data_IF_794155718370
#
_entry.id   IF_794155718370
#
_cell.length_a   1.000
_cell.length_b   1.000
_cell.length_c   1.000
_cell.angle_alpha   90.00
_cell.angle_beta   90.00
_cell.angle_gamma   90.00
#
_symmetry.space_group_name_H-M   'P 1'
#
loop_
_entity.id
_entity.type
_entity.pdbx_description
1 polymer ?
#
# COMPACT_ATOMS: atom_id res chain seq x y z
N UNK A 1 -43.91 -37.95 8.07
CA UNK A 1 -42.45 -38.18 9.36
C UNK A 1 -40.99 -37.80 8.99
N UNK A 2 -40.83 -36.74 9.30
CA UNK A 2 -39.21 -36.43 9.53
C UNK A 2 -38.87 -35.55 7.91
N UNK A 3 -38.33 -34.30 8.35
CA UNK A 3 -37.32 -33.56 7.67
C UNK A 3 -37.73 -32.27 8.14
N UNK A 4 -37.02 -31.68 9.09
CA UNK A 4 -37.28 -29.95 9.45
C UNK A 4 -36.84 -29.35 10.98
N UNK A 5 -35.64 -30.16 11.25
CA UNK A 5 -34.82 -29.30 12.49
C UNK A 5 -33.32 -29.38 12.28
N UNK A 6 -32.94 -28.52 11.44
CA UNK A 6 -31.53 -27.93 11.63
C UNK A 6 -31.08 -26.93 10.93
N UNK A 7 -31.47 -25.67 11.14
CA UNK A 7 -31.15 -24.59 10.72
C UNK A 7 -31.16 -23.13 11.65
N UNK A 8 -31.19 -23.19 13.06
CA UNK A 8 -30.74 -22.46 14.04
C UNK A 8 -29.78 -21.92 14.57
N UNK A 9 -28.77 -22.66 14.68
CA UNK A 9 -27.43 -22.21 15.07
C UNK A 9 -26.15 -21.79 14.65
N UNK A 10 -26.22 -21.43 13.03
CA UNK A 10 -25.37 -20.83 12.33
C UNK A 10 -25.22 -19.20 12.05
N UNK A 11 -26.75 -18.74 12.77
CA UNK A 11 -27.11 -17.45 12.62
C UNK A 11 -26.29 -16.42 14.37
N UNK A 12 -26.00 -17.37 15.21
CA UNK A 12 -25.55 -16.67 16.40
C UNK A 12 -24.35 -16.44 16.32
N UNK A 13 -23.19 -17.12 15.50
CA UNK A 13 -21.97 -16.83 15.69
C UNK A 13 -21.01 -15.67 14.66
N UNK A 14 -22.45 -15.26 13.84
CA UNK A 14 -22.15 -13.64 12.95
C UNK A 14 -22.58 -12.75 13.13
N UNK A 15 -22.55 -12.31 14.67
CA UNK A 15 -23.18 -11.19 15.40
C UNK A 15 -22.12 -11.13 16.35
N UNK A 16 -20.53 -11.97 16.18
CA UNK A 16 -20.13 -11.68 17.47
C UNK A 16 -18.66 -10.68 16.93
N UNK A 17 -18.44 -10.91 15.82
CA UNK A 17 -17.59 -10.58 14.70
C UNK A 17 -17.95 -9.04 14.44
N UNK A 18 -19.13 -8.41 14.67
CA UNK A 18 -19.37 -7.35 14.12
C UNK A 18 -19.83 -6.55 15.16
N UNK A 19 -19.09 -6.28 16.47
CA UNK A 19 -18.89 -5.14 17.29
C UNK A 19 -17.13 -5.23 17.67
N UNK A 20 -16.33 -4.90 17.22
CA UNK A 20 -14.88 -3.97 17.34
C UNK A 20 -14.62 -3.37 16.11
N UNK A 21 -14.61 -2.30 15.82
CA UNK A 21 -14.43 -1.58 14.72
C UNK A 21 -15.38 -0.52 14.16
N UNK A 22 -15.14 0.92 14.77
CA UNK A 22 -16.25 1.74 14.14
C UNK A 22 -15.78 2.39 12.71
N UNK A 23 -15.86 1.72 11.96
CA UNK A 23 -15.54 2.02 9.91
C UNK A 23 -16.33 2.39 9.74
N UNK A 24 -16.06 3.41 9.06
CA UNK A 24 -17.62 4.15 8.04
C UNK A 24 -17.46 3.28 6.97
N UNK A 25 -19.10 2.81 7.16
CA UNK A 25 -19.46 1.69 6.39
C UNK A 25 -19.66 1.70 4.74
N UNK A 26 -19.94 3.16 4.65
CA UNK A 26 -19.65 3.66 2.81
C UNK A 26 -18.55 3.30 1.99
N UNK A 27 -17.28 3.71 3.05
CA UNK A 27 -16.33 3.04 1.92
C UNK A 27 -15.62 1.49 2.07
N UNK A 28 -16.28 0.96 2.92
CA UNK A 28 -16.12 -0.35 3.01
C UNK A 28 -17.12 -1.20 2.19
N UNK A 29 -18.09 -0.36 1.80
CA UNK A 29 -18.92 -0.71 0.92
C UNK A 29 -18.40 -0.85 -0.36
N UNK A 30 -17.75 0.47 -0.84
CA UNK A 30 -17.11 0.40 -2.47
C UNK A 30 -15.79 -0.33 -2.67
N UNK A 31 -14.99 -0.76 -1.21
CA UNK A 31 -14.06 -1.49 -1.94
C UNK A 31 -14.19 -3.13 -1.13
N UNK A 32 -15.78 -3.71 -0.89
CA UNK A 32 -16.37 -5.02 -0.76
C UNK A 32 -17.07 -5.17 -2.34
N UNK A 33 -17.41 -3.93 -2.73
CA UNK A 33 -17.70 -4.61 -4.32
C UNK A 33 -16.98 -4.88 -5.42
N UNK A 34 -15.85 -3.70 -4.87
CA UNK A 34 -14.17 -4.58 -5.94
C UNK A 34 -13.90 -5.90 -5.79
N UNK A 35 -13.86 -5.96 -4.19
CA UNK A 35 -13.81 -7.82 -3.62
C UNK A 35 -14.16 -9.09 -4.41
N UNK A 36 -15.60 -8.55 -5.14
CA UNK A 36 -16.56 -9.87 -4.28
C UNK A 36 -16.45 -10.49 -5.64
N UNK A 37 -15.57 -10.46 -6.84
CA UNK A 37 -15.71 -10.99 -8.05
C UNK A 37 -14.00 -11.76 -8.73
N UNK A 38 -13.38 -12.05 -7.58
CA UNK A 38 -12.14 -12.74 -7.80
C UNK A 38 -11.87 -14.11 -7.48
N UNK A 39 -10.82 -14.65 -7.94
CA UNK A 39 -10.34 -15.86 -8.02
C UNK A 39 -9.85 -16.73 -6.61
N UNK A 40 -9.52 -17.91 -6.04
CA UNK A 40 -8.98 -18.18 -5.30
C UNK A 40 -7.73 -17.88 -4.66
N UNK A 41 -7.49 -16.84 -5.45
CA UNK A 41 -6.46 -15.75 -4.44
C UNK A 41 -6.82 -14.40 -3.60
N UNK A 42 -7.84 -14.34 -3.67
CA UNK A 42 -8.17 -13.36 -2.85
C UNK A 42 -8.09 -13.59 -1.83
N UNK A 43 -8.07 -15.29 -0.97
CA UNK A 43 -8.17 -15.28 0.40
C UNK A 43 -6.91 -15.62 0.88
N UNK A 44 -5.94 -15.45 0.25
CA UNK A 44 -4.32 -15.18 0.27
C UNK A 44 -3.83 -13.90 0.91
N UNK A 45 -3.48 -13.78 2.29
CA UNK A 45 -3.28 -12.30 2.54
C UNK A 45 -2.00 -12.00 2.69
N UNK A 46 -0.95 -13.13 3.25
CA UNK A 46 0.47 -13.13 3.16
C UNK A 46 1.16 -14.58 2.40
N UNK A 47 2.28 -14.02 2.03
CA UNK A 47 3.15 -14.53 1.39
C UNK A 47 3.47 -15.68 2.01
N UNK A 48 3.24 -16.68 2.97
CA UNK A 48 3.63 -18.25 2.81
C UNK A 48 2.40 -18.89 2.88
N UNK A 49 1.05 -18.29 2.98
CA UNK A 49 -0.28 -18.76 2.38
C UNK A 49 -0.26 -18.78 0.51
N UNK A 50 0.50 -17.46 0.12
CA UNK A 50 0.52 -17.52 -1.38
C UNK A 50 1.80 -18.86 -1.53
N UNK A 51 2.85 -18.95 -1.16
CA UNK A 51 3.79 -20.40 -1.90
C UNK A 51 3.57 -21.55 -1.12
N UNK A 52 2.65 -21.46 -0.29
CA UNK A 52 1.83 -22.65 0.16
C UNK A 52 0.45 -23.25 -0.95
N UNK A 53 -0.22 -22.27 -1.42
CA UNK A 53 -0.90 -22.48 -2.36
C UNK A 53 -0.32 -22.66 -3.79
N UNK A 54 0.54 -21.82 -4.21
CA UNK A 54 1.22 -22.32 -5.06
C UNK A 54 1.99 -23.84 -5.29
N UNK A 55 2.90 -24.34 -4.37
CA UNK A 55 2.94 -25.46 -3.86
C UNK A 55 2.08 -26.92 -4.33
N UNK A 56 0.97 -26.23 -3.51
CA UNK A 56 0.01 -27.73 -3.81
C UNK A 56 -0.60 -27.51 -5.38
N UNK A 57 -0.37 -26.46 -5.60
CA UNK A 57 -0.86 -26.17 -7.33
C UNK A 57 0.04 -26.85 -8.57
N UNK A 58 1.15 -26.98 -7.76
CA UNK A 58 2.40 -27.07 -8.61
C UNK A 58 2.29 -26.00 -9.42
N UNK A 59 2.64 -24.52 -9.36
CA UNK A 59 2.45 -23.37 -10.31
C UNK A 59 4.08 -22.91 -10.66
N UNK A 60 4.42 -23.20 -12.29
CA UNK A 60 5.74 -22.68 -12.48
C UNK A 60 6.31 -21.33 -11.70
N UNK A 61 6.97 -21.47 -10.95
CA UNK A 61 7.99 -20.18 -10.05
C UNK A 61 8.44 -19.93 -10.75
N UNK A 62 9.07 -19.49 -12.29
CA UNK A 62 9.79 -18.97 -12.83
C UNK A 62 8.87 -17.81 -13.99
N UNK A 63 7.68 -18.46 -13.74
CA UNK A 63 6.90 -17.14 -14.88
C UNK A 63 6.50 -16.18 -14.14
N UNK A 64 6.60 -15.14 -15.10
CA UNK A 64 6.32 -13.62 -14.54
C UNK A 64 5.31 -13.45 -13.77
N UNK A 65 4.21 -14.16 -14.04
CA UNK A 65 2.57 -13.77 -12.93
C UNK A 65 2.95 -14.10 -11.40
N UNK A 66 3.71 -15.22 -11.44
CA UNK A 66 4.37 -15.89 -10.02
C UNK A 66 4.92 -15.07 -9.31
N UNK A 67 6.51 -14.51 -9.84
CA UNK A 67 7.45 -13.53 -9.87
C UNK A 67 6.42 -12.35 -9.29
N UNK A 68 5.74 -11.82 -9.84
CA UNK A 68 5.10 -10.63 -10.24
C UNK A 68 4.17 -10.83 -8.70
N UNK A 69 3.31 -11.89 -8.46
CA UNK A 69 2.48 -11.95 -7.21
C UNK A 69 3.39 -12.26 -6.05
N UNK A 70 3.83 -12.53 -5.79
CA UNK A 70 4.99 -13.20 -5.09
C UNK A 70 5.72 -11.76 -4.40
N UNK A 71 6.17 -10.93 -5.32
CA UNK A 71 6.55 -9.77 -4.99
C UNK A 71 5.70 -8.43 -4.31
N UNK A 72 3.92 -8.85 -5.14
CA UNK A 72 3.39 -7.64 -4.60
C UNK A 72 3.18 -8.12 -2.99
N UNK A 73 2.76 -9.07 -2.78
CA UNK A 73 2.78 -10.13 -1.09
C UNK A 73 3.64 -9.47 -0.44
N UNK A 74 4.70 -9.49 -0.55
CA UNK A 74 6.33 -9.23 -0.28
C UNK A 74 6.47 -7.49 0.63
N UNK A 75 6.09 -6.68 -0.87
CA UNK A 75 5.39 -5.42 -0.70
C UNK A 75 4.83 -5.22 0.19
N UNK A 76 3.44 -5.88 0.10
CA UNK A 76 2.86 -5.69 1.49
C UNK A 76 3.03 -5.36 2.49
N UNK A 77 3.90 -7.04 2.91
CA UNK A 77 4.10 -7.21 4.46
C UNK A 77 5.40 -6.17 4.41
N UNK A 78 5.94 -5.54 3.55
CA UNK A 78 7.41 -4.79 3.83
C UNK A 78 6.43 -3.62 3.83
N UNK A 79 5.65 -3.24 3.31
CA UNK A 79 5.09 -1.96 3.83
C UNK A 79 4.39 -1.97 5.35
N UNK A 80 3.82 -3.24 5.44
CA UNK A 80 3.13 -2.97 7.00
C UNK A 80 4.20 -3.12 8.56
N UNK A 81 5.68 -3.76 7.86
CA UNK A 81 6.95 -3.53 8.29
C UNK A 81 7.40 -2.60 9.26
N UNK A 82 7.80 -1.80 7.64
CA UNK A 82 8.68 -0.46 7.52
C UNK A 82 7.68 0.48 7.54
N UNK A 83 6.96 0.98 6.79
CA UNK A 83 5.45 2.07 6.74
C UNK A 83 4.55 2.05 7.62
N UNK A 84 4.63 1.22 8.38
CA UNK A 84 3.40 1.23 9.73
C UNK A 84 2.26 1.24 8.58
N UNK A 85 1.69 0.49 7.77
CA UNK A 85 0.87 -0.08 6.92
C UNK A 85 -0.32 -0.86 7.28
N UNK A 86 -1.64 -0.07 7.74
CA UNK A 86 -2.22 -0.52 8.27
C UNK A 86 -3.84 -0.94 7.22
N UNK A 87 -4.48 -2.48 7.87
CA UNK A 87 -5.51 -2.70 7.03
C UNK A 87 -5.05 -2.85 5.75
N UNK A 88 -3.76 -3.42 4.94
CA UNK A 88 -3.35 -3.78 3.43
C UNK A 88 -4.04 -4.86 3.19
N UNK A 89 -4.57 -4.31 1.83
CA UNK A 89 -5.25 -5.69 1.04
C UNK A 89 -4.76 -5.69 -0.61
N UNK A 90 -4.54 -7.45 -0.47
CA UNK A 90 -3.42 -7.38 -2.11
C UNK A 90 -5.35 -7.13 -2.88
N UNK A 91 -5.18 -6.25 -3.67
CA UNK A 91 -6.36 -6.54 -4.55
C UNK A 91 -5.55 -7.09 -5.95
N UNK A 92 -4.46 -7.51 -6.69
CA UNK A 92 -3.68 -7.55 -7.99
C UNK A 92 -4.85 -8.73 -8.53
N UNK A 93 -5.20 -8.40 -9.94
CA UNK A 93 -5.92 -9.65 -10.94
C UNK A 93 -6.82 -8.21 -11.94
N UNK A 94 -7.17 -9.02 -13.31
CA UNK A 94 -7.05 -8.85 -14.41
C UNK A 94 -8.00 -7.77 -14.43
N UNK A 95 -8.58 -6.89 -13.35
CA UNK A 95 -9.60 -6.11 -13.09
C UNK A 95 -9.70 -4.79 -12.21
N UNK A 96 -8.27 -4.76 -11.93
CA UNK A 96 -8.33 -4.01 -10.36
C UNK A 96 -7.25 -2.26 -11.00
N UNK A 97 -7.48 -2.20 -12.56
CA UNK A 97 -6.86 -1.21 -12.81
C UNK A 97 -5.95 -0.54 -12.94
N UNK A 98 -4.95 -1.19 -12.57
CA UNK A 98 -3.49 -1.53 -11.91
C UNK A 98 -3.19 -0.69 -10.60
N UNK A 99 -3.88 -1.29 -9.81
CA UNK A 99 -3.82 -0.77 -8.10
C UNK A 99 -3.01 -2.21 -7.38
N UNK A 100 -2.58 -2.67 -6.74
CA UNK A 100 -2.14 -3.65 -6.60
C UNK A 100 -2.23 -4.04 -5.08
N UNK A 101 -2.01 -3.21 -4.65
CA UNK A 101 -2.51 -2.80 -2.89
C UNK A 101 -3.11 -1.30 -2.36
N UNK A 102 -4.11 -2.17 -1.40
CA UNK A 102 -4.41 -0.77 -0.73
C UNK A 102 -4.34 -1.04 0.88
N UNK A 103 -4.59 0.13 1.58
CA UNK A 103 -4.65 0.44 2.49
C UNK A 103 -4.60 1.55 3.48
N UNK A 104 -3.70 1.70 4.38
CA UNK A 104 -3.98 2.83 5.80
C UNK A 104 -2.51 3.39 5.78
N UNK A 105 -2.16 4.51 5.61
CA UNK A 105 -0.57 4.97 6.28
C UNK A 105 -0.95 5.24 7.58
N UNK A 106 -0.14 4.68 8.64
CA UNK A 106 0.12 4.97 9.85
C UNK A 106 1.22 6.36 10.20
N UNK A 107 0.79 7.50 9.99
CA UNK A 107 1.74 8.63 10.22
C UNK A 107 1.98 8.93 11.55
N UNK A 108 1.59 8.76 12.35
CA UNK A 108 1.81 9.11 13.96
C UNK A 108 2.86 8.50 14.29
N UNK A 109 3.62 7.53 14.24
CA UNK A 109 5.18 6.74 14.28
C UNK A 109 6.61 7.95 14.04
N UNK A 110 5.52 7.99 12.70
CA UNK A 110 6.50 9.31 12.08
C UNK A 110 6.61 10.42 12.31
N UNK A 111 5.41 11.18 12.75
CA UNK A 111 5.45 12.41 13.72
C UNK A 111 6.21 12.76 14.74
N UNK A 112 5.93 11.72 15.72
CA UNK A 112 6.34 11.53 17.09
C UNK A 112 7.80 11.24 16.73
N UNK A 113 8.35 10.96 15.58
CA UNK A 113 9.80 10.90 15.74
C UNK A 113 10.55 11.98 15.33
N UNK A 114 9.43 13.01 14.18
CA UNK A 114 10.10 14.47 13.49
C UNK A 114 9.96 15.19 14.88
N UNK A 115 9.21 14.82 15.47
CA UNK A 115 9.01 15.88 17.31
C UNK A 115 9.98 15.84 18.00
N UNK A 116 10.88 14.69 18.38
CA UNK A 116 11.72 14.61 19.02
C UNK A 116 13.37 14.68 17.99
N UNK A 117 13.18 14.41 16.87
CA UNK A 117 14.20 15.23 15.80
C UNK A 117 14.34 16.96 16.47
N UNK A 118 15.43 17.33 17.50
CA UNK A 118 15.42 18.36 17.90
C UNK A 118 16.56 19.15 16.67
N UNK A 119 16.46 20.26 15.66
CA UNK A 119 17.37 20.75 15.22
C UNK A 119 16.27 21.66 13.82
N UNK A 120 16.66 23.05 13.95
CA UNK A 120 16.15 24.02 13.26
C UNK A 120 14.73 24.16 13.05
N UNK A 121 13.55 25.57 13.02
CA UNK A 121 12.38 26.08 12.72
C UNK A 121 12.17 25.58 11.25
N UNK A 122 11.76 24.13 10.87
CA UNK A 122 11.43 24.13 9.49
C UNK A 122 9.97 24.99 9.11
N UNK A 123 9.96 25.72 8.00
CA UNK A 123 9.07 26.55 7.46
C UNK A 123 7.94 25.53 7.35
N UNK A 124 7.03 25.14 7.65
CA UNK A 124 6.06 23.80 7.90
C UNK A 124 5.11 24.87 5.98
N UNK A 125 5.42 24.16 5.24
CA UNK A 125 4.25 24.37 4.07
C UNK A 125 2.61 24.21 4.32
N UNK A 126 2.03 25.60 4.35
CA UNK A 126 0.13 25.71 4.27
C UNK A 126 -0.41 24.32 3.97
N UNK A 127 0.14 23.61 3.04
CA UNK A 127 -0.44 22.57 2.39
C UNK A 127 -0.11 20.67 3.65
N UNK A 128 0.53 21.48 4.45
CA UNK A 128 1.54 20.28 5.28
C UNK A 128 -0.48 19.43 5.86
N UNK A 129 0.09 18.14 6.47
CA UNK A 129 -1.14 17.21 7.34
C UNK A 129 -1.24 17.81 8.55
N UNK A 130 -0.29 18.47 9.10
CA UNK A 130 -0.17 19.38 10.30
C UNK A 130 -1.51 20.18 10.59
N UNK A 131 -1.47 21.19 9.42
CA UNK A 131 -2.80 22.20 9.58
C UNK A 131 -3.88 21.42 9.69
N UNK A 132 -4.42 20.36 9.40
CA UNK A 132 -5.46 19.48 9.20
C UNK A 132 -5.58 18.59 11.13
N UNK A 133 -4.58 18.48 11.68
CA UNK A 133 -4.53 17.87 13.20
C UNK A 133 -5.70 18.48 14.19
N UNK A 134 -6.28 17.82 14.97
CA UNK A 134 -6.78 18.08 15.96
C UNK A 134 -6.16 19.33 16.90
N UNK A 135 -6.91 20.39 17.20
CA UNK A 135 -6.48 21.38 17.75
C UNK A 135 -6.11 22.58 16.65
N UNK A 136 -6.37 22.11 15.55
CA UNK A 136 -6.07 23.39 14.32
C UNK A 136 -7.46 23.74 14.08
N UNK A 137 -7.45 25.51 13.80
CA UNK A 137 -8.43 25.93 13.29
C UNK A 137 -9.34 25.35 12.29
N UNK A 138 -9.14 23.68 11.83
CA UNK A 138 -9.78 23.42 10.38
C UNK A 138 -11.35 22.98 10.78
N UNK A 139 -12.46 22.82 10.14
CA UNK A 139 -13.46 22.53 10.18
C UNK A 139 -13.76 21.06 9.90
N UNK A 140 -12.42 20.45 9.86
CA UNK A 140 -12.03 18.57 9.80
C UNK A 140 -11.19 18.10 9.66
N UNK A 141 -11.18 17.81 11.36
CA UNK A 141 -9.89 17.21 11.57
C UNK A 141 -9.37 15.82 11.04
N UNK A 142 -7.96 15.62 10.81
CA UNK A 142 -7.96 14.47 10.50
C UNK A 142 -7.15 13.57 11.65
N UNK A 143 -6.92 12.28 11.82
CA UNK A 143 -6.18 11.53 12.08
C UNK A 143 -4.99 10.63 11.44
N UNK A 144 -4.01 10.72 11.88
CA UNK A 144 -2.48 10.47 11.23
C UNK A 144 -2.61 8.71 11.20
N UNK A 145 -3.24 8.33 12.26
CA UNK A 145 -3.29 6.78 12.13
C UNK A 145 -4.30 6.03 11.58
N UNK A 146 -5.47 6.36 10.71
CA UNK A 146 -6.61 5.92 10.73
C UNK A 146 -6.89 6.73 9.38
N UNK A 147 -6.53 7.88 8.84
CA UNK A 147 -7.94 8.57 8.00
C UNK A 147 -6.72 8.71 6.62
N UNK A 148 -5.51 8.49 6.51
CA UNK A 148 -4.52 8.39 5.47
C UNK A 148 -4.75 7.26 4.46
N UNK A 149 -4.94 7.12 4.04
CA UNK A 149 -5.11 6.05 2.55
C UNK A 149 -4.00 6.11 1.79
N UNK A 150 -3.41 4.56 1.87
CA UNK A 150 -2.75 4.85 0.16
C UNK A 150 -3.02 3.65 -0.39
N UNK A 151 -2.39 3.66 -1.35
CA UNK A 151 -2.11 3.04 -2.66
C UNK A 151 -1.41 2.61 -3.36
N UNK A 152 -1.22 1.58 -3.88
CA UNK A 152 0.15 0.87 -4.31
C UNK A 152 -0.11 -0.15 -5.94
N UNK A 153 0.92 0.80 -6.26
CA UNK A 153 1.18 -0.14 -7.50
C UNK A 153 2.55 -0.80 -7.64
N UNK A 154 2.75 -1.94 -7.69
CA UNK A 154 3.47 -2.90 -8.12
C UNK A 154 4.45 -3.25 -9.37
N UNK A 155 6.02 -2.96 -9.60
CA UNK A 155 5.84 -3.35 -11.19
C UNK A 155 7.33 -3.80 -11.07
N UNK A 156 7.18 -5.44 -11.23
CA UNK A 156 8.20 -6.02 -10.66
C UNK A 156 8.94 -6.41 -12.68
N UNK A 157 9.93 -5.44 -12.32
CA UNK A 157 10.40 -5.39 -13.96
C UNK A 157 11.81 -4.97 -13.78
N UNK A 158 12.58 -6.25 -14.90
CA UNK A 158 14.36 -5.27 -15.12
C UNK A 158 14.31 -3.81 -15.61
N UNK A 159 13.44 -3.61 -15.96
CA UNK A 159 13.18 -2.38 -17.43
C UNK A 159 12.96 -0.75 -15.73
N UNK A 160 13.29 0.10 -16.10
CA UNK A 160 13.22 1.37 -15.48
C UNK A 160 11.90 2.09 -16.07
N UNK A 161 11.05 2.42 -15.13
CA UNK A 161 9.85 2.80 -15.63
C UNK A 161 9.26 4.14 -16.10
N UNK A 162 9.26 4.77 -16.92
CA UNK A 162 9.09 5.90 -17.67
C UNK A 162 8.00 6.97 -17.48
N UNK A 163 7.55 7.99 -18.31
CA UNK A 163 6.35 8.95 -18.08
C UNK A 163 5.31 8.09 -18.28
N UNK A 164 4.97 7.08 -19.32
CA UNK A 164 3.77 6.00 -19.39
C UNK A 164 3.29 5.79 -18.31
N UNK A 165 3.55 5.19 -17.75
CA UNK A 165 3.55 4.70 -16.69
C UNK A 165 3.00 5.28 -15.46
N UNK A 166 3.83 6.43 -15.13
CA UNK A 166 3.25 7.73 -14.31
C UNK A 166 1.65 8.60 -14.72
N UNK A 167 1.73 8.47 -16.08
CA UNK A 167 0.43 8.60 -16.65
C UNK A 167 -0.40 7.83 -16.34
N UNK A 168 -0.59 6.97 -16.81
CA UNK A 168 -1.33 5.74 -15.77
C UNK A 168 -1.62 5.60 -14.74
N UNK A 169 -0.45 6.16 -13.71
CA UNK A 169 -0.57 5.99 -12.28
C UNK A 169 -1.85 7.15 -11.97
N UNK A 170 -1.68 8.57 -12.76
CA UNK A 170 -1.99 9.43 -12.74
C UNK A 170 -3.69 9.45 -13.14
N UNK A 171 -3.73 8.44 -14.23
CA UNK A 171 -5.25 8.47 -14.07
C UNK A 171 -6.27 7.99 -13.60
N UNK A 172 -5.41 6.67 -12.88
CA UNK A 172 -6.24 5.75 -11.79
C UNK A 172 -6.54 7.13 -10.60
N UNK A 173 -6.19 7.74 -10.22
CA UNK A 173 -6.27 8.20 -9.39
C UNK A 173 -7.00 9.75 -9.31
N UNK A 174 -7.41 10.03 -10.74
CA UNK A 174 -8.23 11.08 -10.95
C UNK A 174 -9.58 10.50 -11.24
N UNK A 175 -9.56 9.00 -12.19
CA UNK A 175 -10.96 8.04 -12.38
C UNK A 175 -11.43 7.57 -11.02
N UNK A 176 -10.93 6.80 -9.91
CA UNK A 176 -11.52 7.04 -8.46
C UNK A 176 -12.11 8.17 -7.88
N UNK A 177 -11.67 9.46 -8.18
CA UNK A 177 -11.39 10.71 -7.42
C UNK A 177 -10.91 10.81 -6.17
N UNK A 178 -9.61 10.21 -5.97
CA UNK A 178 -9.15 9.76 -4.27
C UNK A 178 -9.18 11.57 -4.01
N UNK A 179 -8.76 11.24 -2.72
CA UNK A 179 -8.74 12.87 -1.98
C UNK A 179 -6.92 12.87 -2.16
N UNK A 180 -6.90 14.27 -3.01
CA UNK A 180 -5.60 15.04 -2.83
C UNK A 180 -4.97 15.10 -1.41
N UNK A 181 -5.41 15.11 -0.63
CA UNK A 181 -4.57 15.51 0.96
C UNK A 181 -4.61 14.21 1.86
N UNK A 182 -5.36 12.82 1.67
CA UNK A 182 -5.45 11.88 2.48
C UNK A 182 -5.18 10.71 1.94
N UNK A 183 -5.03 10.70 0.38
CA UNK A 183 -4.71 9.69 -0.24
C UNK A 183 -2.99 9.72 -1.07
N UNK A 184 -2.00 8.92 -0.52
CA UNK A 184 -1.13 8.91 -0.88
C UNK A 184 -1.10 6.84 -2.01
N UNK A 185 -0.35 7.97 -3.16
CA UNK A 185 0.25 6.77 -3.71
C UNK A 185 2.14 6.31 -3.58
N UNK A 186 1.71 4.99 -3.89
CA UNK A 186 3.17 4.18 -3.58
C UNK A 186 3.39 3.73 -5.39
N UNK A 187 4.68 4.31 -5.77
CA UNK A 187 5.14 3.19 -7.18
C UNK A 187 6.16 2.18 -6.56
N UNK A 188 6.01 1.36 -6.96
CA UNK A 188 7.22 0.49 -6.31
C UNK A 188 7.78 -0.88 -7.28
N UNK A 189 8.71 -0.24 -7.98
CA UNK A 189 10.03 -1.37 -8.54
C UNK A 189 11.19 -1.41 -8.26
N UNK A 190 11.36 -2.25 -8.75
CA UNK A 190 13.31 -2.94 -8.89
C UNK A 190 14.44 -1.61 -9.44
N UNK A 191 13.51 -0.95 -10.03
CA UNK A 191 14.56 0.14 -10.78
C UNK A 191 14.25 1.66 -10.10
N UNK A 192 14.92 2.62 -10.19
CA UNK A 192 14.75 4.00 -10.34
C UNK A 192 13.77 4.30 -11.63
N UNK A 193 12.82 5.09 -11.88
CA UNK A 193 12.00 5.59 -12.41
C UNK A 193 13.00 6.63 -13.24
N UNK A 194 13.14 6.59 -14.61
CA UNK A 194 13.53 7.47 -15.80
C UNK A 194 13.59 8.67 -15.72
N UNK A 195 14.28 9.86 -15.64
CA UNK A 195 14.34 11.09 -15.63
C UNK A 195 12.81 11.39 -16.03
N UNK A 196 12.55 11.43 -17.04
CA UNK A 196 11.07 11.66 -17.70
C UNK A 196 9.75 10.81 -16.73
N UNK A 197 10.46 9.71 -16.36
CA UNK A 197 9.49 9.55 -15.49
C UNK A 197 8.98 10.21 -13.69
N UNK A 198 10.50 10.92 -13.97
CA UNK A 198 10.49 11.89 -12.23
C UNK A 198 10.23 13.05 -12.36
N UNK A 199 10.10 13.77 -13.91
CA UNK A 199 9.79 15.12 -14.60
C UNK A 199 8.37 14.91 -13.86
N UNK A 200 7.73 13.34 -14.71
CA UNK A 200 5.89 13.46 -14.61
C UNK A 200 5.75 12.97 -13.40
N UNK A 201 6.52 12.95 -12.37
CA UNK A 201 5.58 12.52 -11.33
C UNK A 201 5.51 13.68 -10.22
N UNK A 202 6.89 14.78 -10.78
CA UNK A 202 6.54 15.66 -10.14
C UNK A 202 5.17 16.93 -10.70
N UNK A 203 5.13 16.76 -11.44
CA UNK A 203 4.08 17.35 -12.62
C UNK A 203 2.76 17.18 -11.72
N UNK A 204 2.34 15.75 -11.05
CA UNK A 204 1.17 15.34 -10.26
C UNK A 204 0.89 16.18 -9.41
N UNK A 205 -0.33 16.59 -9.06
CA UNK A 205 -0.76 17.26 -8.26
C UNK A 205 -1.32 16.01 -6.78
N UNK A 206 -0.87 15.41 -7.25
CA UNK A 206 -1.26 13.86 -6.25
C UNK A 206 0.03 13.94 -5.07
N UNK A 207 -0.09 13.68 -3.95
CA UNK A 207 1.00 12.91 -3.74
C UNK A 207 1.60 11.43 -3.55
N UNK A 208 2.76 11.77 -4.18
CA UNK A 208 3.57 10.30 -4.65
C UNK A 208 4.45 10.10 -4.75
N UNK A 209 4.80 8.85 -4.18
CA UNK A 209 6.01 8.34 -3.64
C UNK A 209 6.09 7.18 -4.45
N UNK A 210 7.86 7.20 -5.18
CA UNK A 210 8.70 5.84 -5.73
C UNK A 210 9.61 5.26 -4.82
N UNK A 211 8.71 4.10 -4.34
CA UNK A 211 9.96 3.00 -3.47
C UNK A 211 10.43 2.11 -4.67
N UNK A 212 11.91 2.36 -4.13
CA UNK A 212 12.98 0.97 -5.21
C UNK A 212 12.99 -0.11 -4.19
N UNK A 213 12.19 -1.36 -4.25
CA UNK A 213 12.85 -2.71 -3.87
C UNK A 213 13.29 -3.27 -4.06
N UNK A 214 14.48 -4.03 -4.33
CA UNK A 214 14.74 -4.76 -5.09
C UNK A 214 14.16 -6.32 -4.86
N UNK A 215 14.55 -7.10 -6.34
CA UNK A 215 13.73 -7.93 -6.53
C UNK A 215 13.67 -8.97 -5.93
N UNK A 216 13.05 -10.11 -5.82
CA UNK A 216 13.32 -11.06 -5.17
C UNK A 216 13.85 -12.40 -6.20
N UNK A 217 14.74 -12.72 -5.04
CA UNK A 217 15.51 -14.08 -6.03
C UNK A 217 15.13 -15.31 -5.16
N UNK A 218 15.39 -16.54 -5.83
CA UNK A 218 15.18 -17.95 -5.48
C UNK A 218 16.14 -18.78 -6.26
N UNK A 219 17.28 -19.35 -5.61
CA UNK A 219 17.82 -20.45 -6.53
C UNK A 219 17.96 -21.93 -6.36
N UNK A 220 17.00 -21.78 -4.65
CA UNK A 220 16.77 -23.21 -4.11
C UNK A 220 15.93 -23.08 -4.14
N UNK A 221 14.76 -24.47 -4.04
CA UNK A 221 13.66 -24.72 -3.39
C UNK A 221 12.50 -23.43 -3.63
N UNK A 222 11.91 -23.16 -4.70
CA UNK A 222 11.27 -21.86 -4.94
C UNK A 222 9.65 -21.74 -4.04
N UNK A 223 9.44 -22.44 -3.26
CA UNK A 223 8.36 -22.62 -2.65
C UNK A 223 8.58 -22.30 -0.78
N UNK A 224 9.61 -22.50 -0.68
CA UNK A 224 10.17 -22.17 0.56
C UNK A 224 10.46 -20.42 0.65
N UNK A 225 9.94 -19.66 1.74
CA UNK A 225 10.33 -17.67 1.64
C UNK A 225 11.81 -17.97 2.11
N UNK A 226 12.03 -18.59 3.02
CA UNK A 226 13.28 -18.38 3.65
C UNK A 226 14.59 -18.16 3.23
N UNK A 227 14.55 -19.52 1.91
CA UNK A 227 14.90 -19.34 0.73
C UNK A 227 15.25 -18.25 -0.54
N UNK A 228 14.41 -17.13 -0.34
CA UNK A 228 13.97 -16.07 -1.00
C UNK A 228 14.97 -14.63 -0.81
N UNK A 229 16.03 -14.65 -1.37
CA UNK A 229 16.92 -13.32 -0.79
C UNK A 229 16.33 -11.80 -2.09
N UNK A 230 16.54 -10.92 -1.55
CA UNK A 230 16.60 -9.59 -2.28
C UNK A 230 15.01 -8.97 -1.39
N UNK A 231 14.12 -8.41 -2.07
CA UNK A 231 13.08 -7.78 -1.39
C UNK A 231 13.27 -6.42 -0.06
N UNK A 232 14.39 -5.81 -0.21
CA UNK A 232 15.05 -4.92 0.52
C UNK A 232 14.46 -3.56 -0.12
N UNK A 233 14.15 -2.86 0.81
CA UNK A 233 14.10 -0.87 0.66
C UNK A 233 15.28 -0.33 0.57
N UNK A 234 15.79 -0.14 -1.06
CA UNK A 234 16.81 1.09 -1.34
C UNK A 234 17.05 1.76 -1.82
N UNK A 235 15.50 2.46 -1.63
CA UNK A 235 15.15 3.86 -1.64
C UNK A 235 13.95 4.12 -1.92
N UNK A 236 14.28 5.44 -1.47
CA UNK A 236 12.40 6.52 -1.61
C UNK A 236 12.79 7.55 -2.60
N UNK A 237 11.65 7.89 -3.27
CA UNK A 237 11.54 9.49 -3.85
C UNK A 237 10.07 9.87 -3.79
N UNK A 238 10.04 11.20 -3.16
CA UNK A 238 9.04 11.83 -2.71
C UNK A 238 8.97 12.89 -4.29
N UNK A 239 7.78 12.86 -4.41
CA UNK A 239 7.14 14.21 -4.78
C UNK A 239 6.78 15.23 -5.17
N UNK A 240 7.12 16.41 -5.55
CA UNK A 240 7.00 17.88 -5.13
C UNK A 240 5.58 17.60 -4.29
N UNK A 241 4.41 17.51 -4.05
CA UNK A 241 3.53 17.21 -3.85
C UNK A 241 3.64 16.58 -2.45
N UNK A 242 3.60 15.35 -2.18
CA UNK A 242 4.08 14.69 -1.01
C UNK A 242 4.73 15.23 -0.13
N UNK A 243 5.88 15.93 -0.54
CA UNK A 243 7.09 16.51 0.25
C UNK A 243 6.25 17.99 0.60
N UNK A 244 5.10 18.42 -0.22
CA UNK A 244 4.62 19.77 0.85
C UNK A 244 3.53 19.07 1.74
N UNK A 245 3.01 18.43 1.33
CA UNK A 245 2.02 17.68 2.47
C UNK A 245 2.44 16.85 3.71
N UNK A 246 3.38 16.25 3.24
CA UNK A 246 4.53 15.79 4.47
C UNK A 246 6.05 16.40 4.87
N UNK A 247 5.27 18.37 4.75
CA UNK A 247 6.15 19.15 5.26
C UNK A 247 5.72 19.02 6.96
N UNK A 248 7.51 18.87 7.73
CA UNK A 248 7.07 18.71 9.27
C UNK A 248 7.27 17.33 9.87
N UNK A 249 7.22 16.50 9.01
CA UNK A 249 7.30 14.83 8.82
C UNK A 249 8.80 14.73 8.86
N UNK A 250 9.37 15.02 8.18
CA UNK A 250 11.10 14.82 7.89
C UNK A 250 10.71 13.23 7.31
N UNK A 251 10.07 13.43 6.23
CA UNK A 251 9.65 11.87 5.52
C UNK A 251 11.20 11.69 5.06
N UNK A 252 11.76 12.66 4.16
CA UNK A 252 13.20 12.12 3.20
C UNK A 252 14.07 11.56 4.36
N UNK A 253 14.27 12.22 5.23
CA UNK A 253 15.26 11.34 6.62
C UNK A 253 14.80 10.39 6.97
N UNK A 254 13.79 10.42 7.41
CA UNK A 254 12.86 8.93 8.14
C UNK A 254 13.14 7.71 7.34
N UNK A 255 12.73 7.96 6.03
CA UNK A 255 12.48 6.96 4.72
C UNK A 255 14.58 6.38 4.47
N UNK A 256 14.78 7.43 4.43
CA UNK A 256 16.47 7.17 4.56
C UNK A 256 17.02 6.05 5.26
N UNK A 257 16.61 5.89 6.78
CA UNK A 257 17.18 5.25 7.96
C UNK A 257 16.36 4.24 7.87
N UNK A 258 15.14 3.57 6.65
CA UNK A 258 14.35 2.69 6.93
C UNK A 258 15.35 1.50 5.69
N UNK A 259 15.89 2.40 4.98
CA UNK A 259 17.15 1.44 3.84
C UNK A 259 18.42 1.24 4.41
N UNK A 260 18.14 -0.30 4.32
CA UNK A 260 18.94 -1.24 4.91
C UNK A 260 19.74 -1.84 3.70
#
# INVERSE_FOLDING_TARGET
MLFRFCFCFLRCLFYYVLRICNFSTTLMNSYRLLTRKYSSTALIENVGQYLKHCKLKKVNTTSTVFRGTLYEFHVKHLLELKLHGKNMIRCGGSYDNGIDIIGQWDLDPFYQISLKMNNVEHKIHNASLLHLLPGTSTKRPISLSNDIQLVVQCKNTKKRLGAAEVRQLSGILEYHKFNKKRTFMMMVSPHPLTVQGITQLNKSSYPMINLIVSPLKNEMDHYDYDNWEGGSLCSAYLNHAATKVLSGFRMEQQLLQLIK
#
